data_IF_368282901433
#
_entry.id   IF_368282901433
#
_cell.length_a   1.000
_cell.length_b   1.000
_cell.length_c   1.000
_cell.angle_alpha   90.00
_cell.angle_beta   90.00
_cell.angle_gamma   90.00
#
_symmetry.space_group_name_H-M   'P 1'
#
loop_
_entity.id
_entity.type
_entity.pdbx_description
1 polymer ?
#
# COMPACT_ATOMS: atom_id res chain seq x y z
N UNK A 1 10.35 -61.28 -13.40
CA UNK A 1 10.42 -60.14 -14.04
C UNK A 1 9.41 -58.40 -13.86
N UNK A 2 7.86 -59.41 -14.20
CA UNK A 2 7.00 -58.21 -14.33
C UNK A 2 6.47 -57.23 -12.86
N UNK A 3 6.94 -57.52 -12.14
CA UNK A 3 6.49 -56.91 -10.52
C UNK A 3 7.58 -55.72 -10.63
N UNK A 4 8.27 -55.61 -11.01
CA UNK A 4 9.27 -54.47 -10.70
C UNK A 4 9.10 -53.31 -11.54
N UNK A 5 8.37 -53.40 -12.30
CA UNK A 5 7.91 -52.21 -13.38
C UNK A 5 6.76 -51.65 -13.13
N UNK A 6 5.78 -52.31 -12.33
CA UNK A 6 4.54 -51.20 -11.87
C UNK A 6 4.73 -50.97 -10.69
N UNK A 7 6.24 -51.05 -9.56
CA UNK A 7 6.28 -49.55 -8.61
C UNK A 7 6.86 -48.79 -9.34
N UNK A 8 7.81 -48.49 -10.22
CA UNK A 8 8.44 -47.31 -10.94
C UNK A 8 7.17 -46.38 -11.81
N UNK A 9 6.55 -46.93 -11.52
CA UNK A 9 4.87 -45.88 -12.52
C UNK A 9 4.59 -44.91 -11.40
N UNK A 10 4.30 -45.73 -10.57
CA UNK A 10 3.46 -44.96 -9.15
C UNK A 10 4.02 -43.50 -8.18
N UNK A 11 5.82 -43.55 -8.48
CA UNK A 11 6.72 -42.58 -8.18
C UNK A 11 6.83 -41.19 -8.97
N UNK A 12 6.56 -41.81 -10.04
CA UNK A 12 6.43 -40.68 -10.95
C UNK A 12 5.32 -39.94 -11.11
N UNK A 13 4.19 -40.22 -10.66
CA UNK A 13 2.82 -39.41 -10.45
C UNK A 13 3.06 -38.38 -9.84
N UNK A 14 3.73 -38.02 -8.62
CA UNK A 14 3.34 -37.62 -7.71
C UNK A 14 4.48 -36.01 -7.30
N UNK A 15 5.02 -36.18 -8.36
CA UNK A 15 5.64 -35.03 -8.55
C UNK A 15 5.37 -33.98 -9.63
N UNK A 16 4.43 -33.86 -9.93
CA UNK A 16 3.54 -32.51 -10.53
C UNK A 16 2.48 -31.82 -9.71
N UNK A 17 2.78 -31.85 -8.57
CA UNK A 17 2.52 -30.95 -7.73
C UNK A 17 2.66 -29.74 -8.67
N UNK A 18 2.01 -29.38 -9.39
CA UNK A 18 1.56 -27.80 -9.66
C UNK A 18 1.56 -27.32 -8.49
N UNK A 19 2.41 -26.28 -8.01
CA UNK A 19 2.18 -25.43 -7.11
C UNK A 19 1.14 -24.12 -7.93
N UNK A 20 -0.37 -25.19 -8.26
CA UNK A 20 -1.69 -23.28 -8.59
C UNK A 20 -1.32 -22.73 -6.88
N UNK A 21 -0.75 -21.71 -7.94
CA UNK A 21 -0.68 -20.62 -6.43
C UNK A 21 -2.17 -19.83 -6.61
N UNK A 22 -3.03 -20.59 -5.22
CA UNK A 22 -4.15 -20.60 -4.81
C UNK A 22 -4.40 -19.15 -4.51
N UNK A 23 -5.54 -18.80 -4.52
CA UNK A 23 -6.59 -17.64 -4.17
C UNK A 23 -5.98 -17.70 -2.54
N UNK A 24 -6.57 -17.50 -1.88
CA UNK A 24 -6.67 -16.93 -0.13
C UNK A 24 -7.86 -17.76 -0.02
N UNK A 25 -7.41 -18.58 0.96
CA UNK A 25 -8.85 -19.46 1.50
C UNK A 25 -10.24 -18.99 1.72
N UNK A 26 -11.43 -19.82 1.87
CA UNK A 26 -12.49 -18.70 2.57
C UNK A 26 -12.42 -18.16 3.69
N UNK A 27 -11.48 -18.64 4.98
CA UNK A 27 -11.04 -18.75 6.03
C UNK A 27 -10.29 -17.25 6.22
N UNK A 28 -9.15 -17.25 5.54
CA UNK A 28 -8.26 -16.12 5.73
C UNK A 28 -8.98 -14.58 4.57
N UNK A 29 -10.04 -15.08 3.96
CA UNK A 29 -11.03 -14.14 2.77
C UNK A 29 -11.85 -13.65 4.36
N UNK A 30 -12.45 -13.98 5.24
CA UNK A 30 -13.02 -14.15 6.06
C UNK A 30 -12.21 -12.87 7.05
N UNK A 31 -11.03 -12.75 7.33
CA UNK A 31 -10.48 -11.62 7.95
C UNK A 31 -10.76 -10.71 7.79
N UNK A 32 -10.46 -10.36 6.02
CA UNK A 32 -10.78 -9.13 5.47
C UNK A 32 -12.30 -8.33 6.24
N UNK A 33 -12.21 -7.07 6.82
CA UNK A 33 -13.60 -6.46 7.20
C UNK A 33 -13.95 -7.10 9.05
N UNK A 34 -12.81 -7.76 9.78
CA UNK A 34 -13.32 -8.25 10.77
C UNK A 34 -11.59 -7.73 11.62
N UNK A 35 -10.66 -8.89 11.28
CA UNK A 35 -9.41 -8.76 12.38
C UNK A 35 -8.33 -7.72 11.33
N UNK A 36 -8.30 -8.01 9.91
CA UNK A 36 -7.80 -6.91 8.91
C UNK A 36 -8.97 -5.87 8.40
N UNK A 37 -8.34 -4.71 8.14
CA UNK A 37 -9.07 -4.07 7.35
C UNK A 37 -9.68 -4.35 6.00
N UNK A 38 -11.16 -3.98 5.03
CA UNK A 38 -11.30 -4.41 3.85
C UNK A 38 -10.09 -4.91 2.67
N UNK A 39 -9.49 -4.00 2.73
CA UNK A 39 -8.07 -4.07 2.19
C UNK A 39 -6.85 -5.03 2.71
N UNK A 40 -6.53 -5.36 3.67
CA UNK A 40 -6.06 -6.22 4.08
C UNK A 40 -4.99 -5.14 5.05
N UNK A 41 -5.32 -4.50 5.59
CA UNK A 41 -3.90 -4.00 6.40
C UNK A 41 -4.55 -4.37 7.84
N UNK A 42 -3.84 -4.68 8.50
CA UNK A 42 -3.79 -4.67 10.36
C UNK A 42 -4.65 -3.49 10.80
N UNK A 43 -5.92 -3.91 11.43
CA UNK A 43 -7.12 -3.49 11.48
C UNK A 43 -6.94 -2.80 13.77
N UNK A 44 -5.76 -3.52 14.24
CA UNK A 44 -5.40 -3.17 15.42
C UNK A 44 -4.34 -2.47 15.42
N UNK A 45 -4.86 -1.15 16.15
CA UNK A 45 -3.25 -0.45 16.51
C UNK A 45 -1.95 -1.69 17.07
N UNK A 46 -0.86 -0.71 17.37
CA UNK A 46 0.39 -1.17 17.86
C UNK A 46 0.63 -1.59 18.89
N UNK A 47 1.57 -2.25 19.65
CA UNK A 47 1.50 -2.49 21.04
C UNK A 47 1.94 -1.19 21.93
N UNK A 48 2.52 -0.10 21.19
CA UNK A 48 3.11 0.84 22.14
C UNK A 48 2.11 1.87 21.72
N UNK A 49 1.23 1.92 21.25
CA UNK A 49 -0.16 2.89 20.79
C UNK A 49 0.71 4.28 19.81
N UNK A 50 1.49 4.15 18.95
CA UNK A 50 2.20 5.34 18.39
C UNK A 50 1.32 5.26 16.84
N UNK A 51 0.53 3.85 16.54
CA UNK A 51 -0.25 3.53 15.25
C UNK A 51 -1.31 2.82 16.09
N UNK A 52 -2.90 4.07 15.95
CA UNK A 52 -3.86 3.87 16.26
C UNK A 52 -4.65 2.62 15.69
N UNK A 53 -5.62 1.90 16.29
CA UNK A 53 -6.45 1.07 15.28
C UNK A 53 -7.20 1.66 13.89
N UNK A 54 -7.55 1.34 13.17
CA UNK A 54 -8.09 1.76 12.16
C UNK A 54 -9.79 1.53 12.32
N UNK A 55 -10.40 2.52 12.21
CA UNK A 55 -11.70 3.19 12.83
C UNK A 55 -12.52 3.23 11.15
N UNK A 56 -12.23 3.19 10.62
CA UNK A 56 -12.73 3.49 9.33
C UNK A 56 -12.58 4.49 8.31
N UNK A 57 -11.23 4.83 8.42
CA UNK A 57 -10.85 6.48 8.04
C UNK A 57 -11.44 7.48 7.82
N UNK A 58 -10.48 8.55 6.74
CA UNK A 58 -10.87 9.86 7.09
C UNK A 58 -12.81 9.68 6.45
N UNK A 59 -14.07 10.42 6.99
CA UNK A 59 -15.48 10.21 6.57
C UNK A 59 -14.83 11.33 4.33
N UNK A 60 -16.11 11.04 3.94
CA UNK A 60 -16.30 11.28 3.08
C UNK A 60 -16.02 12.65 2.33
N UNK A 61 -16.37 13.40 3.11
CA UNK A 61 -16.37 15.12 3.06
C UNK A 61 -15.17 15.48 3.59
N UNK A 62 -14.09 14.71 4.60
CA UNK A 62 -12.92 15.28 4.82
C UNK A 62 -12.03 16.24 4.25
N UNK A 63 -11.74 15.72 3.00
CA UNK A 63 -11.35 16.88 2.00
C UNK A 63 -11.86 17.97 1.31
N UNK A 64 -12.79 18.68 2.04
CA UNK A 64 -13.28 20.30 0.85
C UNK A 64 -12.45 20.18 0.25
N UNK A 65 -12.49 21.20 -0.59
CA UNK A 65 -12.34 21.87 -1.44
C UNK A 65 -11.99 23.26 -1.55
N UNK A 66 -10.86 24.17 -1.62
CA UNK A 66 -11.14 25.18 -1.42
C UNK A 66 -11.93 26.36 -2.22
N UNK A 67 -11.59 27.31 -2.45
CA UNK A 67 -12.40 28.57 -2.99
C UNK A 67 -11.17 28.82 -3.92
N UNK A 68 -9.94 28.19 -4.07
CA UNK A 68 -9.05 27.55 -5.69
C UNK A 68 -9.40 26.43 -5.87
N UNK A 69 -9.96 25.98 -5.77
CA UNK A 69 -9.93 24.36 -5.90
C UNK A 69 -9.26 23.05 -5.49
N UNK A 70 -8.34 23.56 -4.17
CA UNK A 70 -7.55 22.84 -3.74
C UNK A 70 -7.69 21.79 -2.82
N UNK A 71 -7.36 20.58 -2.37
CA UNK A 71 -8.15 19.62 -1.76
C UNK A 71 -7.41 20.21 0.33
N UNK A 72 -8.17 20.83 1.19
CA UNK A 72 -7.92 21.31 2.27
C UNK A 72 -7.39 20.17 3.03
N UNK A 73 -6.53 20.44 3.72
CA UNK A 73 -5.45 19.60 4.77
C UNK A 73 -6.77 19.35 5.68
N UNK A 74 -7.26 18.24 6.16
CA UNK A 74 -8.11 17.83 7.06
C UNK A 74 -7.39 18.01 8.23
N UNK A 75 -6.04 18.25 8.62
CA UNK A 75 -4.94 17.79 9.43
C UNK A 75 -4.75 19.63 10.18
N UNK A 76 -4.97 20.11 9.12
CA UNK A 76 -4.64 21.89 9.13
C UNK A 76 -3.93 22.48 10.36
N UNK A 77 -4.80 22.20 11.77
CA UNK A 77 -4.73 22.76 13.06
C UNK A 77 -3.98 21.73 13.72
N UNK A 78 -3.23 20.62 13.55
CA UNK A 78 -2.87 19.63 14.03
C UNK A 78 -1.42 20.41 14.73
N UNK A 79 -0.76 20.35 15.38
CA UNK A 79 0.58 20.83 15.75
C UNK A 79 1.73 19.83 15.87
N UNK A 80 2.83 19.62 15.65
CA UNK A 80 3.63 18.32 15.52
C UNK A 80 3.95 17.66 17.57
N UNK A 81 4.10 16.74 17.71
CA UNK A 81 4.29 16.12 19.08
C UNK A 81 5.71 16.37 19.74
N UNK A 82 6.51 16.54 18.48
CA UNK A 82 8.08 17.22 19.02
C UNK A 82 8.80 17.42 17.13
N UNK A 83 9.82 17.75 17.44
CA UNK A 83 10.52 18.57 15.86
C UNK A 83 12.16 17.67 16.16
N UNK A 84 12.34 16.79 15.36
CA UNK A 84 14.05 16.04 14.73
C UNK A 84 14.48 17.32 14.37
N UNK A 85 15.84 17.38 14.98
CA UNK A 85 16.60 18.31 14.29
C UNK A 85 18.22 17.97 14.29
N UNK A 86 19.49 18.50 13.74
CA UNK A 86 20.69 18.02 13.72
C UNK A 86 21.00 17.39 15.22
N UNK A 87 20.53 18.65 16.43
CA UNK A 87 20.84 18.62 17.84
C UNK A 87 20.44 17.42 18.35
N UNK A 88 19.19 16.75 17.66
CA UNK A 88 18.84 15.71 18.58
C UNK A 88 18.13 14.42 17.83
N UNK A 89 19.31 14.58 16.22
CA UNK A 89 18.67 13.17 15.65
C UNK A 89 19.74 11.89 16.41
N UNK A 90 20.29 12.32 17.21
CA UNK A 90 21.12 11.09 18.02
C UNK A 90 19.94 10.51 18.54
N UNK A 91 18.98 10.59 19.35
CA UNK A 91 17.86 10.53 20.27
C UNK A 91 16.86 9.49 19.25
N UNK A 92 16.95 9.24 18.24
CA UNK A 92 16.04 8.71 17.04
C UNK A 92 16.92 8.01 15.74
N UNK A 93 18.06 7.95 15.72
CA UNK A 93 18.94 7.31 14.46
C UNK A 93 18.24 5.59 14.58
N UNK A 94 17.60 4.98 15.50
CA UNK A 94 17.18 3.49 15.34
C UNK A 94 15.46 3.65 14.46
N UNK A 95 15.10 5.33 14.48
CA UNK A 95 13.84 5.71 14.01
C UNK A 95 13.75 6.19 12.30
N UNK A 96 15.21 6.33 12.20
CA UNK A 96 15.77 6.96 10.96
C UNK A 96 16.58 6.14 9.67
N UNK A 97 15.96 6.22 8.44
CA UNK A 97 16.88 5.84 7.47
C UNK A 97 18.56 6.42 7.10
N UNK A 98 19.59 5.90 6.77
CA UNK A 98 20.53 6.35 6.56
C UNK A 98 20.46 7.85 5.50
N UNK A 99 19.96 8.21 4.61
CA UNK A 99 19.73 8.96 4.32
C UNK A 99 19.16 10.12 4.79
N UNK A 100 18.12 10.09 5.75
CA UNK A 100 17.39 11.37 6.62
C UNK A 100 18.84 11.56 7.65
N UNK A 101 19.81 10.36 7.93
CA UNK A 101 21.13 10.93 9.13
C UNK A 101 21.88 11.75 8.04
N UNK A 102 22.26 11.47 7.00
CA UNK A 102 22.71 11.96 5.62
C UNK A 102 22.61 13.48 5.63
N UNK A 103 21.31 13.50 5.25
CA UNK A 103 20.47 14.77 5.53
C UNK A 103 20.73 15.76 6.93
N UNK A 104 20.50 15.35 8.18
CA UNK A 104 21.30 16.14 9.00
C UNK A 104 22.08 17.00 8.94
N UNK A 105 23.01 16.30 8.21
CA UNK A 105 24.20 15.92 8.52
C UNK A 105 24.52 17.12 7.36
N UNK A 106 23.91 17.29 6.43
CA UNK A 106 24.58 17.97 5.33
C UNK A 106 23.85 19.23 5.64
N UNK A 107 22.77 19.68 5.79
CA UNK A 107 21.56 20.42 5.97
C UNK A 107 21.15 20.89 7.67
N UNK A 108 22.47 20.89 8.58
CA UNK A 108 21.87 20.95 10.26
C UNK A 108 21.26 22.34 10.58
N UNK A 109 21.20 23.72 9.76
CA UNK A 109 20.70 24.78 10.37
C UNK A 109 19.07 24.31 9.59
N UNK A 110 18.81 23.99 8.49
CA UNK A 110 17.63 24.17 8.08
C UNK A 110 16.62 22.63 7.91
N UNK A 111 17.40 21.57 7.68
CA UNK A 111 16.72 20.50 7.82
C UNK A 111 16.02 19.78 9.06
N UNK A 112 15.02 19.65 9.11
CA UNK A 112 13.92 19.35 10.36
C UNK A 112 12.62 18.32 9.83
N UNK A 113 12.64 17.26 10.88
CA UNK A 113 11.54 16.42 10.35
C UNK A 113 10.72 16.80 11.90
N UNK A 114 9.74 17.65 11.67
CA UNK A 114 8.48 17.87 12.20
C UNK A 114 7.63 16.24 12.68
N UNK A 115 7.48 15.97 13.61
CA UNK A 115 6.63 14.60 14.26
C UNK A 115 5.30 14.69 14.55
N UNK A 116 4.19 14.40 13.57
CA UNK A 116 2.59 14.80 13.90
C UNK A 116 2.04 12.71 14.46
N UNK A 117 1.00 13.20 15.33
CA UNK A 117 0.45 11.94 15.48
C UNK A 117 0.44 10.77 13.90
N UNK A 118 0.07 9.44 14.50
CA UNK A 118 -0.49 8.65 13.02
C UNK A 118 -2.05 8.68 13.22
N UNK A 119 -2.16 9.24 11.48
CA UNK A 119 -3.31 9.10 11.28
C UNK A 119 -4.20 7.60 10.13
N UNK A 120 -4.81 6.32 10.31
CA UNK A 120 -5.13 5.69 9.20
C UNK A 120 -6.55 6.67 8.38
N UNK A 121 -6.06 6.92 7.48
CA UNK A 121 -6.99 7.67 6.83
C UNK A 121 -7.46 7.38 5.55
N UNK A 122 -7.01 5.87 5.36
CA UNK A 122 -7.50 5.41 4.21
C UNK A 122 -9.22 4.44 4.30
N UNK A 123 -9.70 4.97 3.40
CA UNK A 123 -10.99 4.81 3.44
C UNK A 123 -11.45 4.80 1.92
N UNK A 124 -12.09 3.81 1.73
CA UNK A 124 -12.48 3.10 -0.34
C UNK A 124 -14.30 2.88 -0.06
N UNK A 125 -14.95 3.53 -0.56
CA UNK A 125 -16.41 3.06 -1.51
C UNK A 125 -16.58 1.40 -0.65
N UNK A 126 -17.73 0.88 -0.40
CA UNK A 126 -18.46 0.29 0.42
C UNK A 126 -17.83 -1.18 -1.13
N UNK A 127 -18.64 -0.70 -1.95
CA UNK A 127 -18.30 -1.46 -3.68
C UNK A 127 -17.13 -2.02 -3.59
N UNK A 128 -15.88 -1.28 -3.71
CA UNK A 128 -14.29 -1.41 -3.48
C UNK A 128 -13.93 -2.65 -2.55
N UNK A 129 -14.78 -2.14 -1.67
CA UNK A 129 -14.62 -3.23 -0.11
C UNK A 129 -14.49 -4.89 -0.53
N UNK A 130 -15.84 -4.81 -0.76
CA UNK A 130 -16.82 -6.05 -1.22
C UNK A 130 -16.07 -6.22 -2.59
N UNK A 131 -15.59 -5.67 -3.56
CA UNK A 131 -14.63 -6.50 -5.23
C UNK A 131 -13.21 -6.94 -4.51
N UNK A 132 -12.60 -6.03 -3.42
CA UNK A 132 -11.55 -6.71 -2.77
C UNK A 132 -11.49 -7.92 -2.31
N UNK A 133 -12.31 -8.27 -1.32
CA UNK A 133 -12.96 -9.92 -0.77
C UNK A 133 -13.01 -10.89 -1.73
N UNK A 134 -13.76 -10.38 -3.02
CA UNK A 134 -14.18 -11.30 -3.86
C UNK A 134 -12.94 -11.47 -4.68
N UNK A 135 -11.95 -10.82 -5.08
CA UNK A 135 -10.80 -10.36 -5.54
C UNK A 135 -9.44 -11.32 -5.03
N UNK A 136 -9.66 -11.27 -3.47
CA UNK A 136 -9.15 -12.59 -2.41
C UNK A 136 -9.14 -13.94 -3.04
N UNK A 137 -10.21 -14.28 -3.19
CA UNK A 137 -10.86 -15.74 -3.46
C UNK A 137 -10.77 -16.10 -4.97
N UNK A 138 -10.46 -15.24 -5.53
CA UNK A 138 -10.53 -15.78 -7.22
C UNK A 138 -9.56 -14.53 -7.78
N UNK A 139 -9.09 -14.04 -7.90
CA UNK A 139 -7.63 -13.33 -8.55
C UNK A 139 -6.34 -14.26 -8.42
N UNK A 140 -5.81 -14.97 -9.71
CA UNK A 140 -4.44 -15.41 -9.40
C UNK A 140 -3.57 -14.74 -10.24
N UNK A 141 -2.41 -15.01 -10.01
CA UNK A 141 -1.50 -14.64 -10.70
C UNK A 141 -1.11 -15.87 -12.29
N UNK A 142 -0.52 -15.34 -13.42
CA UNK A 142 -0.17 -15.98 -14.30
C UNK A 142 1.09 -15.47 -14.86
N UNK A 143 1.05 -16.36 -16.27
CA UNK A 143 2.70 -16.09 -16.73
C UNK A 143 3.94 -15.51 -15.77
N UNK A 144 3.97 -16.88 -14.77
CA UNK A 144 5.24 -16.13 -13.65
C UNK A 144 4.84 -15.16 -12.64
N UNK A 145 3.93 -14.17 -12.84
CA UNK A 145 3.29 -13.25 -12.19
C UNK A 145 3.49 -11.85 -13.18
N UNK A 146 3.60 -11.76 -14.66
CA UNK A 146 3.56 -10.98 -15.52
C UNK A 146 1.69 -10.43 -16.35
N UNK A 147 1.20 -11.20 -15.06
CA UNK A 147 -0.03 -11.30 -15.46
C UNK A 147 -1.31 -11.71 -14.38
N UNK A 148 -2.78 -11.44 -14.48
CA UNK A 148 -3.77 -11.60 -13.82
C UNK A 148 -4.60 -12.57 -14.42
N UNK A 149 -5.42 -13.37 -13.98
CA UNK A 149 -6.62 -14.72 -14.48
C UNK A 149 -7.63 -13.72 -13.56
N UNK A 150 -9.09 -13.90 -13.74
CA UNK A 150 -10.38 -13.96 -12.68
C UNK A 150 -10.45 -11.81 -12.30
N UNK A 151 -9.57 -11.35 -12.85
CA UNK A 151 -9.54 -10.01 -12.54
C UNK A 151 -10.25 -9.50 -13.24
N UNK A 152 -11.97 -8.91 -12.72
CA UNK A 152 -13.01 -8.69 -13.29
C UNK A 152 -13.39 -7.10 -12.74
N UNK A 153 -12.37 -6.20 -13.21
CA UNK A 153 -12.27 -5.14 -13.30
C UNK A 153 -11.30 -4.07 -12.67
N UNK A 154 -11.26 -2.74 -12.61
CA UNK A 154 -10.23 -1.52 -13.01
C UNK A 154 -10.07 -0.93 -11.62
N UNK A 155 -10.66 -1.01 -10.62
CA UNK A 155 -10.92 -0.16 -9.64
C UNK A 155 -10.79 -0.99 -8.21
N UNK A 156 -10.25 -1.47 -7.88
CA UNK A 156 -9.78 -2.53 -6.87
C UNK A 156 -8.79 -3.11 -6.32
N UNK A 157 -7.90 -3.81 -5.53
CA UNK A 157 -7.08 -4.53 -4.91
C UNK A 157 -7.20 -5.95 -5.21
N UNK A 158 -6.21 -6.29 -5.91
CA UNK A 158 -5.67 -7.43 -6.50
C UNK A 158 -5.89 -8.52 -5.24
N UNK A 159 -4.37 -8.30 -4.64
CA UNK A 159 -4.23 -9.75 -3.66
C UNK A 159 -4.18 -8.82 -2.31
N UNK A 160 -5.50 -8.44 -1.31
CA UNK A 160 -6.02 -7.60 -0.13
C UNK A 160 -5.33 -8.78 0.94
N UNK A 161 -4.45 -10.09 0.64
CA UNK A 161 -3.68 -10.72 1.34
C UNK A 161 -2.68 -11.05 0.23
N UNK A 162 -1.95 -10.31 0.24
CA UNK A 162 -0.89 -10.97 -0.85
C UNK A 162 0.37 -11.94 0.25
N UNK A 163 0.79 -13.17 -0.61
CA UNK A 163 1.63 -13.78 -0.26
C UNK A 163 2.97 -13.65 -1.04
N UNK A 164 3.32 -12.61 -1.53
CA UNK A 164 4.58 -12.63 -2.10
C UNK A 164 4.71 -11.45 -3.11
N UNK A 165 5.89 -10.77 -2.71
CA UNK A 165 6.55 -9.36 -3.56
C UNK A 165 5.93 -8.72 -4.68
N UNK A 166 5.74 -9.86 -5.91
CA UNK A 166 4.65 -9.63 -7.11
C UNK A 166 3.18 -9.53 -6.68
N UNK A 167 2.45 -10.27 -5.92
CA UNK A 167 1.28 -9.68 -5.41
C UNK A 167 0.95 -7.97 -5.08
N UNK A 168 2.48 -7.89 -4.26
CA UNK A 168 2.34 -6.74 -3.69
C UNK A 168 2.61 -5.12 -4.47
N UNK A 169 2.90 -5.66 -5.51
CA UNK A 169 3.54 -4.83 -6.67
C UNK A 169 2.13 -4.59 -7.41
N UNK A 170 1.43 -5.93 -7.55
CA UNK A 170 0.31 -5.68 -8.24
C UNK A 170 -1.06 -4.95 -7.78
N UNK A 171 -0.86 -5.32 -6.53
CA UNK A 171 -1.66 -3.86 -5.61
C UNK A 171 -1.68 -2.79 -5.89
N UNK A 172 -0.46 -2.33 -5.88
CA UNK A 172 -0.25 -1.15 -6.53
C UNK A 172 -0.14 -0.86 -7.69
N UNK A 173 -0.68 -1.17 -8.97
CA UNK A 173 -0.83 -1.27 -9.93
C UNK A 173 -2.30 -0.73 -10.08
N UNK A 174 -3.23 -1.70 -9.47
CA UNK A 174 -4.83 -2.30 -9.60
C UNK A 174 -5.12 -1.33 -8.00
N UNK A 175 -4.85 -0.40 -7.53
CA UNK A 175 -5.50 -0.06 -6.55
C UNK A 175 -6.36 1.07 -6.60
N UNK A 176 -7.70 1.23 -6.22
CA UNK A 176 -8.49 2.02 -6.45
C UNK A 176 -7.61 3.44 -5.99
N UNK A 177 -7.87 4.56 -7.40
CA UNK A 177 -8.01 5.53 -7.54
C UNK A 177 -9.07 6.72 -7.33
N UNK A 178 -9.87 6.20 -7.05
CA UNK A 178 -11.26 7.58 -7.30
C UNK A 178 -12.08 6.89 -8.45
N UNK A 179 -13.38 7.54 -8.97
CA UNK A 179 -13.87 7.22 -10.17
C UNK A 179 -13.74 7.97 -11.70
N UNK A 180 -14.01 8.63 -12.08
CA UNK A 180 -13.87 9.26 -13.17
C UNK A 180 -13.04 10.38 -13.02
N UNK A 181 -11.53 10.73 -13.17
CA UNK A 181 -10.67 11.84 -13.06
C UNK A 181 -10.12 12.54 -13.96
N UNK A 182 -10.18 13.84 -13.89
CA UNK A 182 -9.93 14.55 -14.77
C UNK A 182 -8.76 15.73 -14.08
N UNK A 183 -7.61 15.44 -14.83
CA UNK A 183 -6.57 16.68 -13.45
C UNK A 183 -5.55 17.46 -14.51
N UNK A 184 -5.68 18.17 -14.21
CA UNK A 184 -4.72 19.40 -14.69
C UNK A 184 -3.15 19.05 -13.81
N UNK A 185 -1.82 18.93 -14.71
CA UNK A 185 -0.70 18.91 -14.38
C UNK A 185 0.10 19.46 -14.78
N UNK A 186 1.00 20.70 -13.78
CA UNK A 186 1.86 21.39 -14.25
C UNK A 186 3.06 20.65 -13.67
N UNK A 187 4.38 20.27 -14.74
CA UNK A 187 5.76 19.84 -13.89
C UNK A 187 6.45 21.03 -14.41
N UNK A 188 7.21 21.54 -13.61
CA UNK A 188 8.27 22.26 -13.25
C UNK A 188 9.82 21.56 -13.13
N UNK A 189 10.55 21.71 -14.00
CA UNK A 189 12.12 20.71 -13.99
C UNK A 189 12.61 21.66 -13.83
N UNK A 190 13.99 21.44 -12.86
CA UNK A 190 14.70 22.89 -12.45
C UNK A 190 15.71 22.46 -13.56
N UNK A 191 16.45 23.64 -13.86
CA UNK A 191 17.70 23.60 -14.78
C UNK A 191 18.79 24.35 -14.04
N UNK A 192 20.36 23.85 -14.82
CA UNK A 192 21.55 24.14 -14.28
C UNK A 192 21.81 25.38 -13.83
N UNK A 193 21.22 26.36 -14.50
CA UNK A 193 21.27 27.85 -13.93
C UNK A 193 20.73 27.99 -12.82
N UNK A 194 19.94 27.61 -12.29
CA UNK A 194 18.71 27.89 -11.05
C UNK A 194 17.31 27.99 -11.66
N UNK A 195 17.46 28.31 -12.98
CA UNK A 195 15.31 28.41 -14.07
C UNK A 195 15.05 27.31 -13.70
N UNK A 196 13.73 27.21 -13.68
CA UNK A 196 12.88 26.28 -14.70
C UNK A 196 11.95 26.07 -15.59
N UNK A 197 11.69 24.58 -16.33
CA UNK A 197 10.69 25.10 -17.55
C UNK A 197 9.45 24.48 -16.72
N UNK A 198 8.30 25.25 -17.18
CA UNK A 198 7.35 24.54 -17.10
C UNK A 198 6.38 24.07 -18.21
N UNK A 199 5.83 22.59 -17.91
CA UNK A 199 4.98 22.06 -19.17
C UNK A 199 3.25 21.46 -17.85
N UNK A 200 2.83 21.91 -18.61
CA UNK A 200 1.11 21.86 -18.41
C UNK A 200 0.30 20.81 -19.47
N UNK A 201 -0.32 19.68 -19.19
CA UNK A 201 -0.81 18.89 -19.45
C UNK A 201 -2.67 18.54 -19.31
#
# INVERSE_FOLDING_TARGET
>A
MRKTILQCGALALSLLAVNVMAAVSPEEANKLGTSLTPLGGEKAGNADGSIPAWTGGLPKNAGAVDSKGFLADPFANEKPLFTITAATVDKYKDKLSDGQIAMFKRYPETYKIPVYPTHRTVAVPADINESAKRSALNVTPINGGNGLANFTGNRYYAFPIPKNGVEVIWNHVTRYHGGNLRRTITQATPQSNGDFTVIRF
#
